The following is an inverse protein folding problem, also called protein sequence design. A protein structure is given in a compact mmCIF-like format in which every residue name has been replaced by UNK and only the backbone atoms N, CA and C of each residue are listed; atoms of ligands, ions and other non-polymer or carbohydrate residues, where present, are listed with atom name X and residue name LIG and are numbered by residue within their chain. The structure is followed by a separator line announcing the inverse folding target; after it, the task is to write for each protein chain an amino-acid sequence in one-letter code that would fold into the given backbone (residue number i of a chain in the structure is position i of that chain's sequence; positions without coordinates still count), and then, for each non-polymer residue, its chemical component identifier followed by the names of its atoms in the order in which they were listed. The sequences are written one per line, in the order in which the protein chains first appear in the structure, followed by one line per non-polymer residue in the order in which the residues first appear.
data_IF_602388512048
#
_entry.id   IF_602388512048
#
_cell.length_a   1.000
_cell.length_b   1.000
_cell.length_c   1.000
_cell.angle_alpha   90.00
_cell.angle_beta   90.00
_cell.angle_gamma   90.00
#
_symmetry.space_group_name_H-M   'P 1'
#
loop_
_entity.id
_entity.type
_entity.pdbx_description
1 polymer ?
#
# COMPACT_ATOMS: atom_id res chain seq x y z
N UNK A 1 49.30 -16.05 1.10
CA UNK A 1 47.95 -15.96 1.65
C UNK A 1 47.48 -14.40 1.39
N UNK A 2 46.32 -14.78 0.25
CA UNK A 2 45.40 -13.19 0.00
C UNK A 2 44.50 -13.79 1.01
N UNK A 3 44.80 -13.02 1.84
CA UNK A 3 42.97 -12.49 2.78
C UNK A 3 42.09 -12.27 1.72
N UNK A 4 41.08 -13.20 1.70
CA UNK A 4 39.88 -13.11 1.00
C UNK A 4 39.23 -11.42 1.55
N UNK A 5 38.52 -10.87 0.52
CA UNK A 5 38.24 -9.45 0.78
C UNK A 5 37.07 -9.55 1.62
N UNK A 6 36.31 -8.75 2.68
CA UNK A 6 35.34 -9.16 3.16
C UNK A 6 34.34 -8.86 2.57
N UNK A 7 33.29 -9.85 2.01
CA UNK A 7 32.31 -9.71 1.56
C UNK A 7 31.24 -8.39 1.82
N UNK A 8 30.62 -7.69 0.39
CA UNK A 8 29.66 -6.58 0.75
C UNK A 8 27.87 -7.31 1.65
N UNK A 9 27.78 -6.28 3.02
CA UNK A 9 26.66 -6.58 3.85
C UNK A 9 25.75 -6.29 3.11
N UNK A 10 24.51 -7.23 2.77
CA UNK A 10 23.18 -7.10 3.38
C UNK A 10 21.85 -7.24 2.41
N UNK A 11 22.09 -6.16 1.03
CA UNK A 11 20.60 -6.30 0.09
C UNK A 11 20.55 -7.48 -0.77
N UNK A 12 22.17 -7.74 -1.45
CA UNK A 12 22.22 -9.13 -2.57
C UNK A 12 21.95 -10.28 -1.56
N UNK A 13 22.21 -10.35 -0.19
CA UNK A 13 22.02 -11.95 0.08
C UNK A 13 21.20 -12.42 0.29
N UNK A 14 19.75 -11.86 1.09
CA UNK A 14 18.43 -12.18 0.58
C UNK A 14 17.91 -12.78 -0.75
N UNK A 15 18.18 -11.82 -1.66
CA UNK A 15 17.83 -12.53 -3.18
C UNK A 15 18.46 -13.50 -3.71
N UNK A 16 20.40 -13.54 -3.38
CA UNK A 16 20.72 -14.73 -3.47
C UNK A 16 20.43 -15.79 -2.78
N UNK A 17 19.83 -15.78 -1.39
CA UNK A 17 19.27 -17.08 -0.57
C UNK A 17 17.75 -17.50 -1.62
N UNK A 18 16.83 -16.48 -1.53
CA UNK A 18 16.05 -16.72 -2.62
C UNK A 18 16.17 -17.39 -3.81
N UNK A 19 17.37 -17.05 -4.27
CA UNK A 19 17.44 -16.96 -5.91
C UNK A 19 16.83 -16.27 -6.83
N UNK A 20 16.10 -14.97 -6.19
CA UNK A 20 15.64 -14.12 -6.93
C UNK A 20 16.32 -13.29 -8.04
N UNK A 21 15.45 -13.67 -9.15
CA UNK A 21 16.82 -12.80 -10.02
C UNK A 21 15.69 -11.83 -11.39
N UNK A 22 14.35 -11.99 -10.88
CA UNK A 22 13.32 -10.96 -11.34
C UNK A 22 13.28 -9.63 -10.76
N UNK A 23 14.26 -9.26 -10.97
CA UNK A 23 14.39 -8.04 -10.55
C UNK A 23 13.81 -6.61 -11.47
N UNK A 24 12.63 -5.99 -11.33
CA UNK A 24 11.84 -4.60 -12.59
C UNK A 24 13.28 -4.00 -12.39
N UNK A 25 13.46 -2.94 -13.72
CA UNK A 25 14.50 -2.18 -13.59
C UNK A 25 13.87 -0.55 -13.26
N UNK A 26 14.45 -0.11 -12.98
CA UNK A 26 14.09 1.37 -12.05
C UNK A 26 13.79 2.60 -13.62
N UNK A 27 12.01 2.86 -13.92
CA UNK A 27 12.17 3.50 -14.88
C UNK A 27 12.18 4.61 -14.88
N UNK A 28 13.22 5.12 -15.86
CA UNK A 28 13.32 6.60 -16.34
C UNK A 28 11.82 6.96 -16.83
N UNK A 29 11.14 6.87 -17.19
CA UNK A 29 9.72 7.71 -17.52
C UNK A 29 8.64 6.66 -17.98
N UNK A 30 7.29 6.84 -18.10
CA UNK A 30 6.24 5.78 -18.20
C UNK A 30 6.55 5.40 -19.86
N UNK A 31 6.84 6.09 -20.28
CA UNK A 31 7.22 5.17 -21.65
C UNK A 31 8.11 3.69 -21.43
N UNK A 32 9.23 3.98 -20.75
CA UNK A 32 9.94 3.22 -20.12
C UNK A 32 9.53 2.23 -19.61
N UNK A 33 8.58 2.35 -18.88
CA UNK A 33 8.06 1.53 -17.89
C UNK A 33 7.16 0.41 -18.59
N UNK A 34 6.44 0.78 -19.28
CA UNK A 34 5.69 0.08 -20.23
C UNK A 34 6.49 -0.75 -20.97
N UNK A 35 7.68 -0.55 -21.55
CA UNK A 35 8.63 -1.19 -22.12
C UNK A 35 9.25 -2.42 -21.25
N UNK A 36 9.66 -1.74 -19.96
CA UNK A 36 10.39 -3.03 -19.34
C UNK A 36 9.34 -3.74 -18.18
N UNK A 37 7.65 -3.34 -18.40
CA UNK A 37 6.92 -4.23 -18.16
C UNK A 37 6.15 -5.42 -18.83
N UNK A 38 6.36 -4.85 -19.95
CA UNK A 38 6.42 -5.95 -21.55
C UNK A 38 7.24 -6.97 -21.41
N UNK A 39 8.66 -6.60 -20.92
CA UNK A 39 9.79 -7.31 -21.06
C UNK A 39 10.23 -7.96 -19.56
N UNK A 40 9.70 -7.92 -18.32
CA UNK A 40 10.02 -8.25 -16.95
C UNK A 40 8.77 -8.14 -16.21
N UNK A 41 7.20 -8.72 -16.44
CA UNK A 41 6.32 -9.18 -16.23
C UNK A 41 6.28 -10.17 -15.42
N UNK A 42 5.45 -9.77 -13.75
CA UNK A 42 5.74 -10.51 -12.60
C UNK A 42 6.75 -10.19 -12.17
N UNK A 43 7.98 -9.25 -12.36
CA UNK A 43 8.91 -8.57 -11.61
C UNK A 43 8.56 -8.45 -10.06
N UNK A 44 10.04 -8.29 -9.69
CA UNK A 44 9.86 -7.28 -8.20
C UNK A 44 10.32 -5.98 -8.43
N UNK A 45 9.70 -4.95 -8.02
CA UNK A 45 10.20 -3.19 -8.01
C UNK A 45 11.02 -3.15 -6.86
N UNK A 46 12.10 -3.20 -5.80
CA UNK A 46 12.46 -3.14 -5.07
C UNK A 46 13.17 -1.44 -4.70
N UNK A 47 12.32 -0.64 -4.40
CA UNK A 47 12.61 1.12 -4.04
C UNK A 47 12.78 1.71 -3.11
N UNK A 48 14.00 1.98 -2.76
CA UNK A 48 13.99 2.74 -1.28
C UNK A 48 13.73 4.35 -2.22
N UNK A 49 13.61 5.05 -0.65
CA UNK A 49 13.00 6.32 -0.68
C UNK A 49 11.66 6.35 -1.90
N UNK A 50 10.76 5.23 -1.34
CA UNK A 50 9.49 5.52 -1.76
C UNK A 50 8.69 6.57 -1.29
N UNK A 51 8.93 7.45 -0.21
CA UNK A 51 7.93 8.51 -0.45
C UNK A 51 8.08 9.69 -1.33
N UNK A 52 9.79 9.82 -1.57
CA UNK A 52 9.94 10.96 -2.60
C UNK A 52 9.75 10.65 -3.98
N UNK A 53 9.35 8.81 -4.34
CA UNK A 53 8.74 9.15 -5.52
C UNK A 53 7.68 8.75 -5.55
N UNK A 54 6.54 8.55 -4.63
CA UNK A 54 5.76 9.30 -4.65
C UNK A 54 4.77 11.09 -4.36
N UNK A 55 6.03 11.71 -4.20
CA UNK A 55 5.72 12.72 -4.30
C UNK A 55 5.77 13.25 -5.84
N UNK A 56 6.61 12.81 -6.32
CA UNK A 56 7.05 13.20 -7.81
C UNK A 56 6.31 12.58 -8.77
N UNK A 57 5.31 11.54 -8.49
CA UNK A 57 3.77 11.27 -9.16
C UNK A 57 2.89 12.18 -8.90
N UNK A 58 3.06 13.10 -7.76
CA UNK A 58 2.46 14.11 -7.85
C UNK A 58 2.43 15.31 -8.26
N UNK A 59 3.82 15.73 -8.11
CA UNK A 59 4.19 17.25 -8.64
C UNK A 59 4.55 17.54 -10.45
N UNK A 60 4.96 15.64 -11.01
CA UNK A 60 5.78 15.80 -12.18
C UNK A 60 4.96 15.72 -13.58
N UNK A 61 4.16 16.22 -14.30
CA UNK A 61 3.07 15.83 -15.29
C UNK A 61 3.59 15.20 -16.47
N UNK A 62 4.86 14.98 -16.43
CA UNK A 62 5.57 13.62 -16.97
C UNK A 62 5.30 12.28 -16.85
N UNK A 63 5.08 12.12 -15.36
CA UNK A 63 4.66 10.92 -14.27
C UNK A 63 3.29 10.85 -14.38
N UNK A 64 2.85 11.69 -14.58
CA UNK A 64 1.11 11.33 -14.78
C UNK A 64 0.60 10.38 -15.37
N UNK A 65 1.30 9.64 -16.68
CA UNK A 65 0.99 8.74 -17.69
C UNK A 65 1.19 7.14 -16.65
N UNK A 66 2.50 7.64 -15.83
CA UNK A 66 2.90 6.22 -14.81
C UNK A 66 2.13 5.92 -13.68
N UNK A 67 1.70 7.04 -13.34
CA UNK A 67 0.36 7.46 -11.95
C UNK A 67 -0.95 6.06 -12.78
N UNK A 68 -1.25 6.27 -13.93
CA UNK A 68 -1.92 5.67 -14.72
C UNK A 68 -2.13 4.01 -14.82
N UNK A 69 -0.90 3.66 -15.63
CA UNK A 69 -0.38 2.67 -15.47
C UNK A 69 -0.41 1.87 -14.26
N UNK A 70 0.08 2.20 -12.85
CA UNK A 70 0.37 1.97 -11.82
C UNK A 70 -1.16 1.24 -11.01
N UNK A 71 -2.28 2.51 -11.73
CA UNK A 71 -3.51 2.24 -11.02
C UNK A 71 -4.79 1.40 -11.88
N UNK A 72 -4.42 1.10 -12.63
CA UNK A 72 -4.37 -0.31 -14.16
C UNK A 72 -3.74 -1.30 -13.60
N UNK A 73 -2.46 -1.29 -13.14
CA UNK A 73 -1.95 -3.27 -12.81
C UNK A 73 -2.51 -3.25 -11.48
N UNK A 74 -2.80 -2.14 -10.60
CA UNK A 74 -3.51 -2.69 -9.22
C UNK A 74 -4.66 -3.43 -9.76
N UNK A 75 -5.74 -3.32 -10.44
CA UNK A 75 -6.64 -3.61 -10.79
C UNK A 75 -6.67 -4.47 -11.91
N UNK A 76 -5.29 -4.96 -12.30
CA UNK A 76 -5.33 -6.11 -13.18
C UNK A 76 -5.60 -5.58 -14.94
N UNK A 77 -5.86 -4.57 -14.82
CA UNK A 77 -6.54 -4.11 -16.25
C UNK A 77 -5.58 -4.20 -17.77
N UNK A 78 -5.70 -4.23 -18.65
CA UNK A 78 -4.75 -4.33 -20.05
C UNK A 78 -4.24 -2.93 -19.84
N UNK A 79 -2.82 -2.81 -19.98
CA UNK A 79 -1.59 -1.71 -19.98
C UNK A 79 -1.24 -1.63 -22.03
N UNK A 80 -1.54 -1.10 -22.72
CA UNK A 80 -1.40 -0.77 -24.06
C UNK A 80 -1.24 0.99 -23.91
N UNK A 81 0.17 0.94 -24.93
CA UNK A 81 0.88 2.18 -25.04
C UNK A 81 1.21 2.12 -26.76
N UNK A 82 0.43 3.48 -27.15
CA UNK A 82 0.92 3.50 -28.68
C UNK A 82 1.80 4.66 -29.24
N UNK A 83 3.10 3.47 -29.10
CA UNK A 83 3.63 4.88 -29.86
C UNK A 83 3.96 4.79 -31.73
N UNK A 84 4.71 5.59 -32.33
CA UNK A 84 4.05 5.80 -33.68
C UNK A 84 5.30 4.87 -34.75
N UNK A 85 6.59 3.91 -33.56
CA UNK A 85 7.40 2.96 -34.38
C UNK A 85 6.87 1.74 -33.76
N UNK A 86 6.24 1.65 -32.57
CA UNK A 86 6.01 -0.03 -31.80
C UNK A 86 5.10 -0.26 -30.94
N UNK A 87 3.82 -0.01 -31.37
CA UNK A 87 2.42 -0.43 -30.41
C UNK A 87 2.79 -1.65 -28.94
N UNK A 88 2.67 -0.93 -27.81
CA UNK A 88 2.73 -2.12 -27.11
C UNK A 88 1.67 -2.84 -26.00
N UNK A 89 1.38 -3.76 -25.99
CA UNK A 89 0.32 -4.46 -25.45
C UNK A 89 0.49 -5.31 -24.10
N UNK A 90 0.15 -5.34 -23.04
CA UNK A 90 0.01 -6.24 -22.56
C UNK A 90 -1.29 -6.91 -21.46
N UNK A 91 -1.36 -7.78 -21.45
CA UNK A 91 -2.65 -7.97 -21.66
C UNK A 91 -3.05 -8.29 -20.25
N UNK A 92 -2.18 -9.32 -19.25
CA UNK A 92 -1.81 -9.33 -17.56
C UNK A 92 -0.94 -9.59 -17.24
N UNK A 93 -1.00 -7.45 -16.55
CA UNK A 93 -0.04 -6.83 -16.08
C UNK A 93 0.30 -6.97 -14.86
N UNK A 94 1.40 -7.57 -14.51
CA UNK A 94 1.84 -7.87 -13.22
C UNK A 94 3.16 -7.37 -12.55
N UNK A 95 3.08 -6.85 -11.30
CA UNK A 95 4.33 -6.17 -10.52
C UNK A 95 4.10 -6.14 -8.93
N UNK A 96 5.03 -6.80 -8.79
CA UNK A 96 5.04 -6.59 -7.20
C UNK A 96 6.20 -5.15 -6.76
N UNK A 97 5.64 -4.31 -6.17
CA UNK A 97 6.39 -3.19 -5.57
C UNK A 97 6.62 -3.18 -3.78
N UNK A 98 7.81 -3.32 -3.58
CA UNK A 98 8.57 -3.18 -2.04
C UNK A 98 9.05 -1.64 -2.18
N UNK A 99 8.74 -1.10 -1.37
CA UNK A 99 8.73 0.82 -1.27
C UNK A 99 9.32 0.54 0.31
N UNK A 100 10.59 1.08 -0.14
CA UNK A 100 11.31 1.58 1.31
C UNK A 100 11.24 3.16 1.69
N UNK A 101 11.47 3.66 3.07
CA UNK A 101 11.45 4.99 3.11
C UNK A 101 11.47 5.42 4.56
N UNK A 102 12.13 6.19 5.20
CA UNK A 102 12.03 6.88 6.70
C UNK A 102 10.81 7.20 7.33
N UNK A 103 9.53 6.89 7.88
CA UNK A 103 8.79 7.13 8.17
C UNK A 103 8.97 8.94 8.12
N UNK A 104 9.92 9.33 9.13
CA UNK A 104 9.51 10.82 8.95
C UNK A 104 9.49 11.34 7.52
N UNK A 105 11.03 11.04 6.46
CA UNK A 105 10.84 11.45 5.29
C UNK A 105 9.19 10.92 4.82
N UNK A 106 8.58 10.05 5.05
CA UNK A 106 7.43 9.98 4.12
C UNK A 106 6.13 10.41 4.75
N UNK A 107 5.96 10.92 5.77
CA UNK A 107 5.28 12.12 6.62
C UNK A 107 5.25 13.39 6.05
N UNK A 108 6.72 14.25 5.28
CA UNK A 108 7.37 15.09 4.58
C UNK A 108 7.31 14.92 3.52
N UNK A 109 7.27 13.76 2.89
CA UNK A 109 6.12 13.60 1.14
C UNK A 109 5.60 13.59 0.36
N UNK A 110 4.09 12.55 1.74
CA UNK A 110 3.19 12.24 0.99
C UNK A 110 2.07 13.34 2.10
N UNK A 111 1.36 14.17 1.84
CA UNK A 111 0.11 14.96 2.55
C UNK A 111 -0.37 14.21 2.80
N UNK A 112 -1.85 14.84 3.64
CA UNK A 112 -2.78 13.55 4.18
C UNK A 112 -3.86 13.73 3.59
N UNK A 113 -3.98 14.30 2.24
CA UNK A 113 -5.13 14.35 1.15
C UNK A 113 -4.29 13.32 -0.05
N UNK A 114 -3.03 13.13 -0.30
CA UNK A 114 -2.59 11.99 -1.30
C UNK A 114 -2.83 10.75 -0.53
N UNK A 115 -2.23 10.93 0.58
CA UNK A 115 -2.26 9.21 1.71
C UNK A 115 -4.11 8.50 0.87
N UNK A 116 -5.28 9.59 1.15
CA UNK A 116 -6.37 9.02 1.22
C UNK A 116 -6.96 9.86 0.10
N UNK A 117 -6.56 10.02 -1.09
CA UNK A 117 -6.29 9.41 -1.91
C UNK A 117 -6.29 8.22 -2.79
N UNK A 118 -6.85 7.83 -4.02
CA UNK A 118 -7.19 6.53 -4.64
C UNK A 118 -6.34 5.62 -4.96
N UNK A 119 -5.37 6.43 -5.18
CA UNK A 119 -3.76 5.45 -5.05
C UNK A 119 -3.28 5.02 -4.05
N UNK A 120 -3.03 6.34 -3.00
CA UNK A 120 -2.22 5.87 -1.69
C UNK A 120 -2.66 4.35 -1.17
N UNK A 121 -4.36 4.24 -1.04
CA UNK A 121 -4.95 3.44 -0.83
C UNK A 121 -4.97 1.75 -1.38
N UNK A 122 -4.19 2.16 -2.64
CA UNK A 122 -3.80 0.82 -3.09
C UNK A 122 -2.48 0.27 -2.61
N UNK A 123 -1.62 0.89 -1.41
CA UNK A 123 -0.56 0.03 -1.03
C UNK A 123 -1.13 -0.35 0.34
N UNK A 124 -0.56 -1.21 0.60
CA UNK A 124 -0.41 -1.87 2.34
C UNK A 124 0.37 -1.38 2.79
N UNK A 125 0.67 -0.50 3.83
CA UNK A 125 1.37 -0.22 4.42
C UNK A 125 2.27 -0.74 6.31
N UNK A 126 3.30 -0.88 5.88
CA UNK A 126 4.01 -1.45 7.07
C UNK A 126 5.10 -0.43 7.68
N UNK A 127 5.17 -0.52 9.19
CA UNK A 127 5.66 0.66 10.11
C UNK A 127 6.53 0.03 10.97
N UNK A 128 8.11 -0.26 10.13
CA UNK A 128 9.08 -1.17 11.40
C UNK A 128 9.97 -0.04 12.39
N UNK A 129 8.60 -0.54 13.43
CA UNK A 129 8.97 -0.05 14.85
C UNK A 129 10.34 0.15 15.36
N UNK A 130 11.12 0.89 15.86
CA UNK A 130 12.25 0.44 16.22
C UNK A 130 12.12 -0.55 17.58
N UNK A 131 13.10 -1.66 17.57
CA UNK A 131 13.37 -2.85 18.54
C UNK A 131 13.67 -2.13 19.64
N UNK A 132 13.24 -1.23 21.00
CA UNK A 132 13.52 -1.14 22.20
C UNK A 132 15.53 -2.11 22.74
N UNK A 133 14.84 -3.28 22.40
CA UNK A 133 15.80 -4.33 23.13
C UNK A 133 17.06 -4.29 21.94
N UNK A 134 16.87 -3.66 20.87
CA UNK A 134 18.27 -3.85 20.31
C UNK A 134 18.68 -2.24 19.61
N UNK A 135 19.47 -1.79 21.07
CA UNK A 135 20.34 -0.57 20.65
C UNK A 135 21.05 -1.00 19.00
N UNK A 136 21.04 0.80 18.75
CA UNK A 136 22.25 0.27 17.43
C UNK A 136 23.67 0.31 18.50
N UNK A 137 24.03 0.93 19.11
CA UNK A 137 25.24 0.43 19.96
C UNK A 137 25.65 -0.31 20.12
N UNK A 138 25.05 -1.41 20.28
CA UNK A 138 25.31 -2.74 20.32
C UNK A 138 25.05 -3.88 19.56
N UNK A 139 24.40 -3.27 18.16
CA UNK A 139 24.33 -4.55 17.38
C UNK A 139 24.23 -3.08 15.80
N UNK A 140 25.81 -2.67 15.98
CA UNK A 140 26.43 -2.18 15.02
C UNK A 140 26.11 -2.89 13.15
N UNK A 141 26.48 -4.11 12.92
CA UNK A 141 26.20 -5.24 11.90
C UNK A 141 25.03 -5.96 12.34
N UNK A 142 24.41 -5.91 11.21
CA UNK A 142 23.60 -7.24 10.57
C UNK A 142 24.18 -8.75 10.11
N UNK A 143 23.96 -9.13 11.06
CA UNK A 143 24.88 -10.54 10.61
C UNK A 143 24.04 -11.81 10.47
N UNK A 144 23.43 -11.95 9.14
CA UNK A 144 21.99 -13.27 9.29
C UNK A 144 22.96 -14.64 8.84
N UNK A 145 24.53 -14.59 8.96
CA UNK A 145 25.31 -15.91 8.16
C UNK A 145 24.45 -17.09 8.92
N UNK A 146 24.99 -16.69 10.19
CA UNK A 146 24.18 -17.76 11.24
C UNK A 146 22.61 -18.23 10.89
N UNK A 147 22.16 -17.84 10.06
CA UNK A 147 20.80 -18.42 9.50
C UNK A 147 20.47 -18.88 8.09
N UNK A 148 21.82 -18.35 7.62
CA UNK A 148 21.87 -18.74 5.91
C UNK A 148 21.32 -19.98 5.58
N UNK A 149 21.93 -21.36 6.27
CA UNK A 149 21.64 -22.62 5.72
C UNK A 149 20.06 -23.21 6.01
N UNK A 150 19.68 -22.24 6.99
CA UNK A 150 18.07 -22.32 7.79
C UNK A 150 16.96 -21.80 6.94
N UNK A 151 17.50 -20.67 6.26
CA UNK A 151 16.83 -19.85 5.20
C UNK A 151 16.77 -20.72 4.32
N UNK A 152 17.83 -21.16 3.68
CA UNK A 152 17.75 -21.91 2.21
C UNK A 152 16.96 -23.03 1.86
N UNK A 153 17.34 -23.66 3.24
CA UNK A 153 16.67 -25.44 3.53
C UNK A 153 14.88 -24.78 3.32
N UNK A 154 14.56 -23.43 4.41
CA UNK A 154 13.10 -23.90 4.11
C UNK A 154 12.47 -22.84 2.94
N UNK A 155 13.19 -21.94 2.26
CA UNK A 155 13.24 -21.67 1.00
C UNK A 155 13.08 -22.86 -0.23
N UNK A 156 14.01 -23.31 0.16
CA UNK A 156 13.72 -24.98 -0.63
C UNK A 156 12.36 -25.67 -0.83
N UNK A 157 11.83 -26.14 0.50
CA UNK A 157 10.72 -26.35 0.66
C UNK A 157 9.90 -25.23 0.38
N UNK A 158 9.60 -24.14 0.34
CA UNK A 158 9.05 -23.13 -0.62
C UNK A 158 8.86 -23.47 -2.14
N UNK A 159 9.73 -23.95 -2.64
CA UNK A 159 10.49 -23.64 -3.74
C UNK A 159 9.61 -25.40 -4.52
N UNK A 160 9.80 -26.66 -3.68
CA UNK A 160 8.97 -27.58 -3.75
C UNK A 160 7.60 -27.55 -4.20
N UNK A 161 6.71 -26.67 -3.65
CA UNK A 161 5.57 -26.67 -3.75
C UNK A 161 4.63 -26.21 -5.01
N UNK A 162 4.22 -27.41 -5.99
CA UNK A 162 3.63 -26.60 -7.09
C UNK A 162 2.05 -25.57 -7.43
N UNK A 163 3.08 -24.67 -8.13
CA UNK A 163 1.73 -23.46 -8.05
C UNK A 163 1.19 -23.76 -9.32
N UNK A 164 -0.18 -23.48 -9.02
CA UNK A 164 -1.81 -23.67 -9.31
C UNK A 164 -2.07 -22.67 -10.16
N UNK A 165 -2.79 -22.80 -11.35
CA UNK A 165 -3.27 -21.59 -12.57
C UNK A 165 -4.14 -20.77 -11.57
N UNK A 166 -5.06 -21.74 -10.53
CA UNK A 166 -6.34 -21.34 -10.00
C UNK A 166 -6.38 -21.57 -8.61
N UNK A 167 -6.60 -20.91 -7.88
CA UNK A 167 -6.88 -21.51 -6.13
C UNK A 167 -8.32 -21.06 -5.76
N UNK A 168 -9.29 -21.84 -5.38
CA UNK A 168 -10.40 -21.54 -5.31
C UNK A 168 -10.09 -21.35 -3.79
N UNK A 169 -11.10 -20.54 -3.36
CA UNK A 169 -11.55 -20.36 -2.05
C UNK A 169 -11.96 -21.20 -1.13
N UNK A 170 -12.28 -22.05 -0.32
CA UNK A 170 -12.88 -22.68 0.22
C UNK A 170 -13.75 -22.43 1.44
N UNK A 171 -15.16 -22.86 1.59
CA UNK A 171 -15.96 -22.77 2.55
C UNK A 171 -15.61 -22.03 3.65
N UNK A 172 -13.97 -22.73 4.45
CA UNK A 172 -13.78 -22.37 5.89
C UNK A 172 -13.24 -21.05 5.47
N UNK A 173 -12.31 -20.96 4.43
CA UNK A 173 -11.35 -19.62 4.20
C UNK A 173 -12.50 -18.83 4.32
N UNK A 174 -13.88 -18.87 3.34
CA UNK A 174 -14.75 -17.73 3.86
C UNK A 174 -15.32 -17.33 4.91
N UNK A 175 -15.56 -18.71 5.72
CA UNK A 175 -16.36 -18.12 6.81
C UNK A 175 -15.26 -17.25 7.57
N UNK A 176 -13.73 -17.65 7.74
CA UNK A 176 -13.03 -16.76 8.47
C UNK A 176 -12.72 -15.70 7.97
N UNK A 177 -12.80 -15.03 7.07
CA UNK A 177 -12.51 -13.62 6.12
C UNK A 177 -13.53 -13.22 6.83
N UNK A 178 -15.02 -13.60 6.65
CA UNK A 178 -16.32 -13.22 7.06
C UNK A 178 -16.44 -12.12 8.27
N UNK A 179 -15.96 -13.32 9.14
CA UNK A 179 -15.79 -13.65 10.82
C UNK A 179 -14.75 -12.37 10.76
N UNK A 180 -14.10 -11.86 10.79
CA UNK A 180 -12.89 -11.30 10.89
C UNK A 180 -12.56 -9.57 10.20
N UNK A 181 -13.97 -9.46 9.06
CA UNK A 181 -14.32 -8.42 8.12
C UNK A 181 -15.24 -7.42 9.29
N UNK A 182 -15.73 -8.75 10.14
CA UNK A 182 -16.74 -7.79 10.95
C UNK A 182 -16.18 -7.53 12.46
N UNK A 183 -15.06 -8.26 12.94
CA UNK A 183 -14.45 -8.23 13.95
C UNK A 183 -13.69 -6.82 13.35
N UNK A 184 -12.63 -6.82 12.71
CA UNK A 184 -11.84 -5.46 11.95
C UNK A 184 -12.81 -4.20 11.94
N UNK A 185 -13.40 -4.32 12.07
CA UNK A 185 -14.68 -3.25 11.00
C UNK A 185 -14.25 -1.96 12.03
N UNK A 186 -13.75 -0.65 11.62
CA UNK A 186 -13.58 0.00 12.63
C UNK A 186 -14.62 0.72 13.13
N UNK A 187 -14.86 0.55 14.60
CA UNK A 187 -15.95 1.24 15.42
C UNK A 187 -16.26 2.96 15.22
N UNK A 188 -15.19 3.78 14.30
CA UNK A 188 -15.63 5.43 14.38
C UNK A 188 -14.89 5.10 12.63
N UNK A 189 -14.90 6.34 12.42
CA UNK A 189 -14.28 7.28 10.78
C UNK A 189 -12.68 7.03 11.24
N UNK A 190 -11.73 6.01 11.81
CA UNK A 190 -10.71 6.24 11.95
C UNK A 190 -9.34 5.40 11.06
N UNK A 191 -10.23 5.17 9.95
CA UNK A 191 -10.11 4.34 8.54
C UNK A 191 -10.96 4.57 7.82
N UNK A 192 -10.82 4.87 6.55
CA UNK A 192 -11.82 5.13 6.37
C UNK A 192 -11.83 4.26 5.04
N UNK A 193 -13.60 4.08 4.67
CA UNK A 193 -14.15 2.48 4.56
C UNK A 193 -13.56 1.73 3.20
N UNK A 194 -12.85 3.03 2.26
CA UNK A 194 -12.41 2.64 1.05
C UNK A 194 -11.12 1.70 1.28
N UNK A 195 -10.33 2.51 2.12
CA UNK A 195 -8.81 2.13 2.93
C UNK A 195 -9.36 0.37 3.67
N UNK A 196 -10.32 0.52 4.51
CA UNK A 196 -9.92 -0.84 5.03
C UNK A 196 -10.76 -2.00 4.28
N UNK A 197 -11.71 -1.56 3.00
CA UNK A 197 -12.45 -2.82 2.62
C UNK A 197 -10.56 -3.16 1.36
N UNK A 198 -10.20 -2.38 0.50
CA UNK A 198 -9.14 -2.49 -0.45
C UNK A 198 -7.86 -3.54 0.80
N UNK A 199 -7.54 -2.82 1.72
CA UNK A 199 -6.95 -3.75 2.72
C UNK A 199 -7.20 -5.49 2.99
N UNK A 200 -8.49 -4.99 3.51
CA UNK A 200 -9.25 -6.55 3.80
C UNK A 200 -9.17 -7.08 2.43
N UNK A 201 -9.42 -6.93 1.19
CA UNK A 201 -9.53 -8.05 0.03
C UNK A 201 -8.11 -7.94 -0.35
N UNK A 202 -6.89 -7.48 0.22
CA UNK A 202 -5.44 -8.14 -0.31
C UNK A 202 -5.50 -9.20 0.93
N UNK A 203 -6.35 -9.44 1.49
CA UNK A 203 -6.04 -11.18 2.56
C UNK A 203 -6.05 -11.91 1.60
N UNK A 204 -7.12 -12.13 0.21
CA UNK A 204 -7.29 -13.39 -0.70
C UNK A 204 -5.56 -13.74 -1.13
N UNK A 205 -5.00 -12.55 -1.78
CA UNK A 205 -3.70 -12.36 -2.16
C UNK A 205 -2.77 -12.52 -1.06
N UNK A 206 -3.09 -12.66 0.00
CA UNK A 206 -1.92 -13.20 1.46
C UNK A 206 -2.34 -14.52 1.71
N UNK A 207 -3.82 -14.76 1.41
CA UNK A 207 -3.68 -16.27 1.78
C UNK A 207 -3.29 -17.05 0.79
N UNK A 208 -3.17 -17.19 -0.16
CA UNK A 208 -2.56 -17.88 -1.68
C UNK A 208 -0.89 -18.09 -1.46
N UNK A 209 -0.43 -16.36 -0.98
CA UNK A 209 1.47 -16.42 -0.30
C UNK A 209 1.40 -17.47 1.04
N UNK A 210 0.54 -17.54 1.96
CA UNK A 210 0.67 -18.33 3.24
C UNK A 210 0.51 -20.01 2.84
N UNK A 211 -0.73 -20.03 1.84
CA UNK A 211 -0.89 -20.98 1.45
C UNK A 211 0.39 -22.14 0.78
N UNK A 212 1.27 -21.31 -0.07
CA UNK A 212 2.45 -21.81 -0.73
C UNK A 212 3.49 -22.22 0.66
N UNK A 213 3.59 -21.02 1.35
CA UNK A 213 4.43 -20.41 2.51
C UNK A 213 4.32 -22.03 3.16
N UNK A 214 3.06 -22.29 4.14
CA UNK A 214 2.86 -23.62 4.47
C UNK A 214 2.97 -25.03 4.36
N UNK A 215 3.82 -25.08 2.82
CA UNK A 215 3.90 -26.45 2.24
C UNK A 215 2.94 -27.03 1.72
N UNK A 216 1.58 -26.67 1.58
CA UNK A 216 0.25 -27.11 0.93
C UNK A 216 0.88 -27.22 -0.71
N UNK A 217 0.89 -28.37 -0.98
CA UNK A 217 0.35 -28.68 -2.20
C UNK A 217 -1.01 -29.03 -2.65
N UNK A 218 -1.84 -28.58 -1.89
CA UNK A 218 -3.33 -28.29 -2.72
C UNK A 218 -3.67 -27.41 -3.62
N UNK A 219 -4.88 -27.02 -4.37
CA UNK A 219 -5.12 -25.77 -5.17
C UNK A 219 -5.60 -25.17 -4.28
N UNK A 220 -6.70 -26.15 -3.19
CA UNK A 220 -7.82 -24.90 -2.19
C UNK A 220 -7.63 -23.94 -1.28
N UNK A 221 -7.70 -23.14 -1.26
CA UNK A 221 -7.47 -21.34 0.18
C UNK A 221 -8.16 -22.33 1.17
N UNK A 222 -7.27 -22.44 2.13
CA UNK A 222 -8.16 -23.45 3.31
C UNK A 222 -8.16 -22.01 4.39
N UNK A 223 -9.29 -22.35 5.43
CA UNK A 223 -9.43 -21.44 6.84
C UNK A 223 -7.64 -21.12 7.25
N UNK A 224 -6.80 -21.80 7.57
CA UNK A 224 -5.32 -21.95 7.76
C UNK A 224 -4.85 -20.93 7.60
N UNK A 225 -4.92 -20.85 6.13
CA UNK A 225 -4.33 -19.81 4.86
C UNK A 225 -4.91 -18.71 5.19
N UNK A 226 -6.07 -18.29 4.90
CA UNK A 226 -7.19 -17.23 5.19
C UNK A 226 -6.49 -16.57 6.58
N UNK A 227 -6.63 -17.77 7.52
CA UNK A 227 -6.18 -17.07 9.29
C UNK A 227 -4.95 -16.76 9.39
N UNK A 228 -3.99 -16.81 8.60
CA UNK A 228 -2.19 -15.91 7.95
C UNK A 228 -2.81 -14.69 7.80
N UNK A 229 -3.68 -14.67 6.63
CA UNK A 229 -3.76 -13.46 5.65
C UNK A 229 -4.41 -12.67 6.74
N UNK A 230 -5.91 -12.66 7.49
CA UNK A 230 -6.32 -11.85 8.37
C UNK A 230 -5.36 -11.03 9.02
N UNK A 231 -4.18 -12.18 9.89
CA UNK A 231 -3.28 -11.47 10.74
C UNK A 231 -2.30 -10.56 10.27
N UNK A 232 -1.74 -10.56 8.81
CA UNK A 232 -0.84 -9.45 7.96
C UNK A 232 -2.22 -8.34 7.85
N UNK A 233 -3.32 -8.78 7.67
CA UNK A 233 -4.53 -7.52 7.05
C UNK A 233 -4.40 -6.88 9.24
N UNK A 234 -4.57 -7.82 9.51
CA UNK A 234 -4.63 -6.86 10.83
C UNK A 234 -3.30 -5.87 11.30
N UNK A 235 -2.29 -6.04 10.97
CA UNK A 235 -0.90 -5.24 11.24
C UNK A 235 -0.81 -4.03 9.90
N UNK A 236 -1.83 -4.45 8.53
CA UNK A 236 -1.36 -3.26 7.71
C UNK A 236 -3.08 -2.53 8.25
N UNK A 237 -3.97 -2.76 9.29
CA UNK A 237 -4.51 -1.64 9.07
C UNK A 237 -4.41 -0.95 10.36
N UNK A 238 -3.48 -1.67 11.22
CA UNK A 238 -2.69 -1.06 12.65
C UNK A 238 -1.77 0.06 12.29
N UNK A 239 -1.42 -0.18 11.73
CA UNK A 239 0.00 0.61 10.72
C UNK A 239 -0.97 1.97 9.64
N UNK A 240 -1.62 1.29 9.23
CA UNK A 240 -2.43 2.64 8.35
C UNK A 240 -3.16 3.57 9.48
N UNK A 241 -3.79 2.66 10.49
CA UNK A 241 -4.30 3.73 11.28
C UNK A 241 -3.36 5.03 12.24
N UNK A 242 -2.11 4.45 12.33
CA UNK A 242 -1.09 5.02 12.82
C UNK A 242 -0.80 6.19 12.27
N UNK A 243 -0.53 5.77 10.88
CA UNK A 243 -0.35 6.96 9.82
C UNK A 243 -1.39 8.04 9.42
N UNK A 244 -2.51 7.45 9.29
CA UNK A 244 -3.46 8.42 9.45
C UNK A 244 -3.76 9.72 11.05
N UNK A 245 -3.44 8.87 12.19
CA UNK A 245 -3.45 9.48 13.43
C UNK A 245 -2.11 10.30 13.27
N UNK A 246 -1.29 10.09 12.65
CA UNK A 246 -0.01 10.70 13.07
C UNK A 246 0.12 12.52 11.48
N UNK A 247 -0.76 11.87 10.72
CA UNK A 247 -1.42 13.02 9.89
C UNK A 247 -2.56 14.32 10.47
N UNK A 248 -2.83 13.52 11.78
CA UNK A 248 -4.15 14.14 12.59
C UNK A 248 -5.57 14.46 11.75
N UNK A 249 -5.51 12.98 10.93
CA UNK A 249 -6.60 13.00 10.24
C UNK A 249 -7.86 12.54 10.71
N UNK A 250 -8.14 12.14 11.81
CA UNK A 250 -8.98 11.99 12.49
C UNK A 250 -9.29 12.86 13.26
N UNK A 251 -8.72 14.15 13.37
CA UNK A 251 -9.17 15.73 13.71
C UNK A 251 -9.49 15.77 12.60
N UNK A 252 -8.88 16.16 11.13
CA UNK A 252 -9.47 16.66 10.08
C UNK A 252 -10.76 15.99 9.24
N UNK A 253 -10.76 14.77 9.34
CA UNK A 253 -11.99 14.08 8.89
C UNK A 253 -13.45 14.45 10.06
N UNK A 254 -12.96 14.21 11.28
CA UNK A 254 -14.42 14.53 12.14
C UNK A 254 -14.48 16.19 11.67
N UNK A 255 -13.81 17.09 11.88
CA UNK A 255 -13.34 18.59 10.89
C UNK A 255 -14.39 18.54 9.78
N UNK A 256 -13.94 18.10 8.93
CA UNK A 256 -14.77 17.79 7.71
C UNK A 256 -16.54 17.60 7.51
N UNK A 257 -16.47 16.14 8.33
CA UNK A 257 -18.22 15.76 8.83
C UNK A 257 -18.63 16.89 9.44
N UNK A 258 -18.13 17.62 10.39
CA UNK A 258 -18.63 18.76 11.12
C UNK A 258 -19.20 19.84 9.88
N UNK A 259 -17.78 19.97 8.74
CA UNK A 259 -18.16 21.39 8.18
C UNK A 259 -19.49 20.62 6.90
N UNK A 260 -19.65 19.45 6.99
CA UNK A 260 -20.62 18.76 6.05
C UNK A 260 -22.22 18.44 6.75
N UNK A 261 -22.55 18.71 8.12
CA UNK A 261 -23.37 18.72 8.80
C UNK A 261 -23.88 20.29 9.04
N UNK A 262 -22.79 20.90 9.34
CA UNK A 262 -22.93 22.61 9.65
C UNK A 262 -23.74 23.16 7.76
N UNK A 263 -23.00 22.79 6.90
CA UNK A 263 -23.48 23.24 5.89
C UNK A 263 -24.80 22.60 5.30
N UNK A 264 -24.95 21.36 5.81
CA UNK A 264 -26.65 20.75 5.42
C UNK A 264 -27.56 21.48 6.63
N UNK A 265 -27.61 22.09 7.23
CA UNK A 265 -28.02 22.69 8.25
C UNK A 265 -28.71 23.99 7.80
N UNK A 266 -27.26 24.93 7.26
CA UNK A 266 -27.78 26.09 7.06
C UNK A 266 -28.47 25.96 5.37
N UNK A 267 -27.88 25.07 4.60
CA UNK A 267 -28.51 24.60 3.26
C UNK A 267 -30.14 24.43 3.62
N UNK A 268 -30.44 23.40 4.53
CA UNK A 268 -31.81 23.46 4.76
C UNK A 268 -32.50 24.47 4.84
N UNK A 269 -32.17 25.73 5.83
CA UNK A 269 -32.42 27.04 5.54
C UNK A 269 -32.97 27.76 4.76
N UNK A 270 -32.40 27.36 3.60
CA UNK A 270 -32.48 28.18 2.58
C UNK A 270 -31.09 29.22 2.48
N UNK A 271 -30.08 28.87 2.88
CA UNK A 271 -29.19 29.74 2.45
C UNK A 271 -27.28 28.68 2.37
N UNK A 272 -26.72 29.51 1.06
CA UNK A 272 -25.48 28.91 0.98
C UNK A 272 -24.64 29.14 2.22
N UNK A 273 -23.94 28.17 2.89
CA UNK A 273 -23.03 28.32 3.59
C UNK A 273 -21.67 28.66 3.30
N UNK A 274 -21.58 29.99 3.72
CA UNK A 274 -20.08 30.98 3.74
C UNK A 274 -19.19 30.29 4.68
N UNK A 275 -17.68 30.68 4.62
CA UNK A 275 -16.69 30.22 5.01
C UNK A 275 -16.86 30.83 6.39
N UNK A 276 -17.23 32.20 6.62
CA UNK A 276 -17.69 32.78 8.22
C UNK A 276 -18.31 32.21 8.54
N UNK A 277 -19.82 31.30 8.42
CA UNK A 277 -20.69 30.38 8.79
C UNK A 277 -20.07 28.99 9.65
N UNK A 278 -18.67 28.84 8.98
CA UNK A 278 -17.65 27.54 9.42
C UNK A 278 -16.96 28.21 10.93
N UNK A 279 -16.89 29.35 10.61
CA UNK A 279 -15.59 29.90 11.25
C UNK A 279 -16.20 30.33 12.49
N UNK A 280 -17.60 30.66 12.44
CA UNK A 280 -18.45 30.56 13.68
C UNK A 280 -19.01 29.44 14.64
N UNK A 281 -19.19 28.39 13.90
CA UNK A 281 -19.64 26.77 14.59
C UNK A 281 -18.76 26.34 14.88
N UNK A 282 -17.25 26.02 14.34
CA UNK A 282 -16.34 24.74 14.32
C UNK A 282 -15.15 25.97 14.99
N UNK A 283 -15.00 25.67 16.10
CA UNK A 283 -13.85 26.79 16.87
C UNK A 283 -12.47 25.87 16.40
N UNK A 284 -12.35 25.02 15.80
CA UNK A 284 -11.31 24.64 15.52
C UNK A 284 -10.44 25.26 14.24
N UNK A 285 -11.87 25.95 13.28
CA UNK A 285 -11.29 26.84 11.90
C UNK A 285 -10.93 28.05 12.81
N UNK A 286 -9.90 28.63 12.38
CA UNK A 286 -9.35 29.98 13.08
C UNK A 286 -9.48 30.72 11.93
N UNK A 287 -9.30 30.44 10.82
CA UNK A 287 -9.13 31.28 9.11
C UNK A 287 -9.79 30.70 7.88
N UNK A 288 -10.22 31.91 7.77
CA UNK A 288 -10.89 32.05 6.26
C UNK A 288 -10.11 31.43 4.89
N UNK A 289 -9.50 31.25 4.99
CA UNK A 289 -8.83 30.18 4.02
C UNK A 289 -8.83 28.67 4.44
N UNK A 290 -8.64 28.62 5.46
CA UNK A 290 -8.71 26.69 6.18
C UNK A 290 -10.11 26.71 6.04
N UNK A 291 -11.01 27.38 6.10
CA UNK A 291 -12.31 27.14 5.99
C UNK A 291 -12.92 27.53 4.13
N UNK A 292 -12.56 28.06 3.76
CA UNK A 292 -12.35 27.23 2.35
C UNK A 292 -12.21 26.14 1.90
N UNK A 293 -11.02 25.98 2.22
CA UNK A 293 -10.16 24.50 1.71
C UNK A 293 -10.94 23.25 2.41
N UNK A 294 -11.97 23.30 3.38
CA UNK A 294 -12.39 22.54 4.09
C UNK A 294 -14.15 22.52 3.27
N UNK A 295 -14.66 23.54 2.73
CA UNK A 295 -16.00 23.40 1.78
C UNK A 295 -15.51 23.04 0.59
N UNK A 296 -14.45 23.20 0.03
CA UNK A 296 -13.82 22.58 -1.14
C UNK A 296 -14.01 21.33 -0.94
N UNK A 297 -13.39 20.57 0.13
CA UNK A 297 -13.34 18.90 0.47
C UNK A 297 -14.56 18.60 0.50
N UNK A 298 -15.19 18.85 1.41
CA UNK A 298 -16.51 18.59 1.74
C UNK A 298 -17.86 18.70 0.34
N UNK A 299 -17.31 19.24 -0.44
CA UNK A 299 -18.23 20.03 -1.91
C UNK A 299 -17.89 18.70 -2.86
N UNK A 300 -16.63 18.09 -2.94
CA UNK A 300 -16.26 17.18 -3.60
C UNK A 300 -17.05 15.54 -3.20
N UNK A 301 -16.68 15.42 -2.06
CA UNK A 301 -17.14 14.35 -1.65
C UNK A 301 -18.92 14.07 -2.50
N UNK A 302 -20.03 14.77 -1.84
CA UNK A 302 -21.11 14.91 -2.71
C UNK A 302 -21.13 14.77 -3.99
N UNK A 303 -20.61 15.05 -4.99
CA UNK A 303 -20.80 14.61 -6.38
C UNK A 303 -20.45 13.09 -6.13
N UNK A 304 -19.47 12.55 -5.59
CA UNK A 304 -19.03 11.19 -6.08
C UNK A 304 -19.92 10.19 -5.52
N UNK A 305 -20.67 10.82 -4.52
CA UNK A 305 -21.66 9.68 -3.89
C UNK A 305 -23.30 9.33 -4.50
N UNK A 306 -23.53 10.27 -5.36
CA UNK A 306 -24.82 10.26 -6.75
C UNK A 306 -24.23 9.78 -8.23
#
# INVERSE_FOLDING_TARGET
MRRAAPEKPTQPRILEIANQRDLFPEPASAAKFVHDLAEHNNGIWIRDEFGQFLRSLDQQSHLAELRDYLLRLYDGQPISRRTKSDPVSIEDPALTILGATVLETFKACVNAESLVDGFAQRFNFIIAATDPSRRASDFPLYDLRRHDSAMREAWHGVESVPLHPIYPVGEGAVSVFKAAFKEMMPADDAVPMSFFRRTMFSAVRYAAVFHILSGDHGNEITARDMGWAMRMIALHLEDTRQLLDDYGLGELERVVRRVEEVKREIEANGRICKPRDLIRRISVIRTANEARSLLQIAGDKTKSDA
#
